data_IF_547600440743
#
_entry.id   IF_547600440743
#
_cell.length_a   1.000
_cell.length_b   1.000
_cell.length_c   1.000
_cell.angle_alpha   90.00
_cell.angle_beta   90.00
_cell.angle_gamma   90.00
#
_symmetry.space_group_name_H-M   'P 1'
#
loop_
_entity.id
_entity.type
_entity.pdbx_description
1 polymer ?
#
# COMPACT_ATOMS: atom_id res chain seq x y z
N UNK A 1 3.25 -1.63 30.55
CA UNK A 1 4.57 -0.81 29.65
C UNK A 1 4.34 0.70 30.16
N UNK A 2 5.18 1.35 29.85
CA UNK A 2 5.44 2.51 30.17
C UNK A 2 3.97 3.67 29.22
N UNK A 3 3.08 4.27 29.66
CA UNK A 3 2.46 5.04 28.87
C UNK A 3 2.79 6.03 28.09
N UNK A 4 3.81 5.97 28.40
CA UNK A 4 4.60 8.01 27.83
C UNK A 4 5.05 7.27 26.36
N UNK A 5 5.15 5.97 26.11
CA UNK A 5 5.95 5.56 24.77
C UNK A 5 4.68 5.16 23.80
N UNK A 6 3.43 4.88 24.17
CA UNK A 6 2.45 5.23 23.55
C UNK A 6 1.91 6.57 23.03
N UNK A 7 1.64 7.17 23.81
CA UNK A 7 1.46 8.14 23.75
C UNK A 7 2.08 9.47 22.80
N UNK A 8 3.56 8.96 22.70
CA UNK A 8 4.38 9.50 22.11
C UNK A 8 4.94 9.09 20.64
N UNK A 9 4.06 7.97 20.51
CA UNK A 9 4.32 7.47 18.69
C UNK A 9 2.74 7.24 18.34
N UNK A 10 1.26 7.92 18.84
CA UNK A 10 0.52 8.20 18.30
C UNK A 10 0.57 9.93 18.21
N UNK A 11 1.22 10.45 18.94
CA UNK A 11 1.33 11.97 18.17
C UNK A 11 2.66 11.81 17.06
N UNK A 12 3.33 11.46 17.27
CA UNK A 12 4.40 11.06 16.04
C UNK A 12 3.40 10.46 14.49
N UNK A 13 2.38 9.77 14.96
CA UNK A 13 2.04 8.96 13.67
C UNK A 13 0.64 10.15 13.12
N UNK A 14 0.25 10.68 14.04
CA UNK A 14 -0.67 11.67 13.50
C UNK A 14 -0.41 12.79 13.18
N UNK A 15 0.90 13.20 13.12
CA UNK A 15 1.67 14.64 13.19
C UNK A 15 2.11 14.65 12.23
N UNK A 16 3.21 13.53 12.05
CA UNK A 16 4.36 13.61 11.21
C UNK A 16 4.26 12.46 9.97
N UNK A 17 4.18 11.44 10.82
CA UNK A 17 3.80 9.71 10.04
C UNK A 17 2.78 9.83 9.40
N UNK A 18 2.38 11.02 8.78
CA UNK A 18 0.86 11.05 8.02
C UNK A 18 0.55 10.11 6.55
N UNK A 19 1.39 9.78 6.24
CA UNK A 19 1.50 8.94 4.75
C UNK A 19 1.75 7.95 4.73
N UNK A 20 1.29 6.91 4.04
CA UNK A 20 1.96 5.33 3.91
C UNK A 20 3.14 5.03 3.98
N UNK A 21 3.67 4.34 4.77
CA UNK A 21 4.70 4.22 5.67
C UNK A 21 6.03 2.55 5.82
N UNK A 22 6.73 2.41 5.45
CA UNK A 22 7.22 1.31 5.80
C UNK A 22 8.32 1.75 6.75
N UNK A 23 8.37 1.31 8.52
CA UNK A 23 10.05 1.65 9.00
C UNK A 23 10.16 0.11 9.43
N UNK A 24 11.81 -0.16 8.88
CA UNK A 24 12.65 -1.34 9.37
C UNK A 24 13.30 -0.75 10.20
N UNK A 25 13.76 -1.83 11.55
CA UNK A 25 14.57 -1.99 12.41
C UNK A 25 15.75 -2.70 11.71
N UNK A 26 16.76 -2.89 11.61
CA UNK A 26 17.80 -3.74 11.43
C UNK A 26 19.40 -3.62 12.14
N UNK A 27 19.35 -4.83 12.75
CA UNK A 27 20.62 -5.15 13.52
C UNK A 27 21.70 -5.05 12.88
N UNK A 28 23.05 -4.08 13.37
CA UNK A 28 24.38 -4.75 12.68
C UNK A 28 24.79 -4.16 11.20
N UNK A 29 23.64 -3.83 10.46
CA UNK A 29 23.73 -3.50 8.93
C UNK A 29 24.14 -1.96 8.65
N UNK A 30 24.67 -1.40 8.75
CA UNK A 30 25.16 -0.02 7.95
C UNK A 30 24.17 0.46 7.20
N UNK A 31 23.41 1.87 7.53
CA UNK A 31 22.57 2.66 6.51
C UNK A 31 23.01 2.78 4.73
N UNK A 32 23.82 2.31 4.51
CA UNK A 32 24.53 2.45 3.06
C UNK A 32 23.96 1.32 2.40
N UNK A 33 24.27 -0.04 3.13
CA UNK A 33 24.41 -1.73 3.18
C UNK A 33 22.47 -1.69 3.38
N UNK A 34 21.87 -1.57 3.91
CA UNK A 34 20.81 -1.54 4.11
C UNK A 34 19.51 -0.62 2.73
N UNK A 35 20.12 0.54 2.38
CA UNK A 35 20.08 1.06 0.93
C UNK A 35 20.17 0.05 0.05
N UNK A 36 21.04 -0.68 -0.11
CA UNK A 36 21.62 -1.82 -0.98
C UNK A 36 20.28 -2.76 -1.08
N UNK A 37 20.31 -3.24 0.09
CA UNK A 37 19.46 -4.39 -0.14
C UNK A 37 18.55 -4.47 -0.25
N UNK A 38 17.53 -2.96 -0.20
CA UNK A 38 16.59 -2.04 -0.43
C UNK A 38 16.85 -1.72 -2.12
N UNK A 39 17.78 -1.95 -2.55
CA UNK A 39 17.50 -1.91 -4.21
C UNK A 39 17.49 -0.23 -4.65
N UNK A 40 18.70 0.45 -3.94
CA UNK A 40 18.64 1.73 -3.99
C UNK A 40 19.45 2.08 -5.41
N UNK A 41 18.97 3.34 -6.02
CA UNK A 41 19.57 3.99 -7.23
C UNK A 41 21.26 4.45 -7.09
N UNK A 42 22.15 4.23 -7.65
CA UNK A 42 23.11 4.92 -6.77
C UNK A 42 23.24 6.08 -7.64
N UNK A 43 22.77 6.53 -8.41
CA UNK A 43 22.42 8.00 -8.88
C UNK A 43 21.71 9.26 -8.10
N UNK A 44 21.15 8.43 -7.26
CA UNK A 44 19.77 9.31 -6.43
C UNK A 44 20.31 9.34 -4.97
N UNK A 45 21.32 9.11 -4.81
CA UNK A 45 22.02 9.34 -3.15
C UNK A 45 21.98 10.13 -3.07
N UNK A 46 21.77 10.62 -1.81
CA UNK A 46 21.34 12.21 -0.96
C UNK A 46 21.53 11.88 0.33
N UNK A 47 21.91 13.42 1.30
CA UNK A 47 20.84 13.45 2.09
C UNK A 47 20.25 14.25 1.96
N UNK A 48 18.38 13.69 3.03
CA UNK A 48 17.64 14.74 2.90
C UNK A 48 16.64 14.28 4.34
N UNK A 49 15.79 15.38 4.52
CA UNK A 49 14.66 15.21 5.48
C UNK A 49 13.62 13.88 5.26
N UNK A 50 12.71 13.51 6.11
CA UNK A 50 11.56 12.84 6.31
C UNK A 50 10.54 13.17 5.38
N UNK A 51 10.52 14.72 5.21
CA UNK A 51 9.63 15.25 4.09
C UNK A 51 10.11 15.72 2.70
N UNK A 52 11.05 15.62 2.51
CA UNK A 52 11.86 15.47 1.36
C UNK A 52 12.05 14.21 0.20
N UNK A 53 12.23 13.06 1.34
CA UNK A 53 12.33 11.95 0.74
C UNK A 53 10.95 11.67 0.47
N UNK A 54 10.00 12.16 1.11
CA UNK A 54 8.07 11.90 0.77
C UNK A 54 8.16 12.41 -0.25
N UNK A 55 8.49 13.33 -0.70
CA UNK A 55 8.44 13.93 -1.95
C UNK A 55 9.12 13.40 -2.78
N UNK A 56 10.44 12.96 -2.73
CA UNK A 56 11.17 12.04 -3.92
C UNK A 56 10.18 10.79 -4.01
N UNK A 57 10.10 10.05 -2.81
CA UNK A 57 9.37 8.51 -3.66
C UNK A 57 7.60 9.12 -4.07
N UNK A 58 6.93 10.28 -4.13
CA UNK A 58 6.10 10.37 -4.96
C UNK A 58 6.71 10.70 -6.12
N UNK A 59 7.16 11.77 -6.27
CA UNK A 59 8.15 11.49 -7.75
C UNK A 59 8.52 10.69 -8.10
N UNK A 60 8.84 9.83 -7.48
CA UNK A 60 9.65 8.24 -8.20
C UNK A 60 8.50 7.66 -8.76
N UNK A 61 7.22 7.47 -8.26
CA UNK A 61 6.10 6.37 -8.39
C UNK A 61 5.07 6.52 -9.99
N UNK A 62 4.93 5.83 -10.69
CA UNK A 62 4.73 4.54 -10.46
C UNK A 62 6.26 3.64 -10.66
N UNK A 63 7.59 4.26 -11.00
CA UNK A 63 8.40 3.95 -12.00
C UNK A 63 9.16 3.13 -11.29
N UNK A 64 9.43 3.46 -9.98
CA UNK A 64 10.34 3.12 -9.14
C UNK A 64 9.58 2.58 -7.66
N UNK A 65 10.12 1.78 -6.46
CA UNK A 65 9.72 1.58 -5.99
C UNK A 65 8.89 2.38 -4.36
N UNK A 66 9.62 3.94 -4.69
CA UNK A 66 9.52 4.92 -4.18
C UNK A 66 10.66 5.25 -3.38
N UNK A 67 11.39 5.77 -2.25
CA UNK A 67 12.09 6.13 -1.65
C UNK A 67 12.37 6.11 -0.27
N UNK A 68 13.64 6.04 0.09
CA UNK A 68 13.95 5.36 1.65
C UNK A 68 14.74 6.76 2.40
N UNK A 69 15.00 6.65 3.49
CA UNK A 69 15.70 7.49 4.00
C UNK A 69 16.77 6.26 5.35
N UNK A 70 17.96 6.81 5.70
CA UNK A 70 18.47 5.14 6.53
C UNK A 70 19.66 6.23 7.24
N UNK A 71 19.62 5.54 8.89
CA UNK A 71 20.10 6.11 9.83
C UNK A 71 20.97 4.92 10.42
N UNK A 72 21.92 4.65 11.25
CA UNK A 72 22.43 4.25 12.22
C UNK A 72 23.23 4.38 12.88
N UNK A 73 23.10 4.01 14.30
CA UNK A 73 23.00 4.35 15.51
C UNK A 73 23.08 3.28 16.34
N UNK A 74 24.09 3.22 17.17
CA UNK A 74 24.32 1.88 18.56
C UNK A 74 24.30 0.16 17.90
N UNK A 75 24.48 0.11 17.02
CA UNK A 75 24.37 -1.25 16.34
C UNK A 75 22.80 -1.07 15.61
N UNK A 76 22.32 -0.13 15.82
CA UNK A 76 20.94 -0.54 14.48
C UNK A 76 20.65 0.30 13.90
N UNK A 77 19.96 0.08 12.19
CA UNK A 77 19.89 0.85 11.57
C UNK A 77 18.31 0.43 11.15
N UNK A 78 17.85 2.23 11.44
CA UNK A 78 16.26 2.55 10.73
C UNK A 78 16.62 2.49 9.49
N UNK A 79 15.57 1.86 9.00
CA UNK A 79 15.12 2.59 7.55
C UNK A 79 13.66 2.95 7.57
N UNK A 80 13.63 4.01 6.63
CA UNK A 80 11.82 4.78 6.80
C UNK A 80 11.81 4.79 5.47
N UNK A 81 10.47 4.08 5.17
CA UNK A 81 10.25 4.67 3.56
C UNK A 81 8.90 5.10 3.42
N UNK A 82 8.86 6.46 3.45
CA UNK A 82 7.36 6.84 3.06
C UNK A 82 6.92 6.62 1.53
N UNK A 83 6.04 6.16 1.60
CA UNK A 83 5.06 5.88 0.46
C UNK A 83 5.51 4.67 -0.22
N UNK A 84 6.85 3.88 0.01
CA UNK A 84 7.37 2.70 0.20
C UNK A 84 7.04 1.37 0.80
N UNK A 85 7.44 0.49 0.36
CA UNK A 85 6.96 -1.19 0.88
C UNK A 85 8.34 -2.43 0.94
N UNK A 86 8.98 -2.17 0.72
CA UNK A 86 10.17 -2.75 0.09
C UNK A 86 10.68 -3.45 1.34
N UNK A 87 10.93 -3.07 2.44
CA UNK A 87 11.16 -3.84 3.97
C UNK A 87 10.14 -4.36 4.07
N UNK A 88 8.61 -4.45 3.54
CA UNK A 88 7.49 -5.48 4.03
C UNK A 88 7.43 -6.32 2.79
N UNK A 89 8.56 -6.92 2.50
CA UNK A 89 8.66 -7.68 1.35
C UNK A 89 9.53 -8.90 2.13
N UNK A 90 9.32 -10.31 2.12
CA UNK A 90 9.74 -11.28 2.84
C UNK A 90 11.20 -11.55 2.01
N UNK A 91 11.18 -11.36 0.62
CA UNK A 91 12.82 -11.46 0.29
C UNK A 91 13.82 -10.48 0.55
N UNK A 92 13.31 -9.00 0.47
CA UNK A 92 14.34 -8.04 1.52
C UNK A 92 14.47 -8.42 2.73
N UNK A 93 13.40 -8.77 3.48
CA UNK A 93 13.51 -9.01 5.23
C UNK A 93 14.76 -10.03 5.50
N UNK A 94 14.60 -11.07 4.33
CA UNK A 94 15.17 -12.44 4.39
C UNK A 94 17.05 -11.97 4.40
N UNK A 95 17.34 -10.85 3.46
CA UNK A 95 18.30 -10.45 2.87
C UNK A 95 18.58 -9.31 3.73
N UNK A 96 18.00 -8.24 4.23
CA UNK A 96 18.27 -7.23 5.85
C UNK A 96 18.81 -7.94 7.00
N UNK A 97 17.98 -9.22 7.66
CA UNK A 97 18.11 -10.62 8.60
C UNK A 97 19.40 -11.56 8.71
N UNK A 98 19.98 -11.58 6.92
CA UNK A 98 21.22 -12.63 6.81
C UNK A 98 21.85 -12.81 7.92
N UNK A 99 22.54 -12.15 8.75
CA UNK A 99 23.74 -11.92 9.82
C UNK A 99 23.09 -11.99 11.39
N UNK A 100 21.86 -11.19 11.23
CA UNK A 100 20.87 -11.11 13.22
C UNK A 100 19.71 -11.16 12.31
N UNK A 101 18.80 -9.72 12.80
CA UNK A 101 17.27 -9.76 12.97
C UNK A 101 16.95 -8.38 12.32
N UNK A 102 15.68 -8.38 11.88
CA UNK A 102 15.47 -7.31 11.30
C UNK A 102 13.66 -7.28 11.34
N UNK A 103 13.14 -5.78 11.80
CA UNK A 103 11.84 -5.76 12.11
C UNK A 103 11.16 -5.25 11.43
N UNK A 104 10.26 -5.17 10.67
CA UNK A 104 9.63 -4.36 9.76
C UNK A 104 8.02 -4.03 10.06
N UNK A 105 7.78 -2.65 10.14
CA UNK A 105 6.16 -2.43 10.29
C UNK A 105 5.74 -1.47 8.79
N UNK A 106 4.84 -2.24 8.31
CA UNK A 106 4.65 -1.43 7.28
C UNK A 106 2.91 -1.05 7.34
N UNK A 107 2.52 0.18 6.48
CA UNK A 107 0.75 0.29 6.75
C UNK A 107 0.89 1.08 5.25
N UNK A 108 -0.36 0.83 4.49
CA UNK A 108 -0.94 2.29 3.45
C UNK A 108 -2.39 2.69 3.87
N UNK A 109 -2.35 3.51 2.70
CA UNK A 109 -3.86 4.28 3.00
C UNK A 109 -4.58 3.56 2.37
N UNK A 110 -5.03 1.99 2.11
CA UNK A 110 -5.44 1.27 2.01
C UNK A 110 -6.08 0.28 3.18
N UNK A 111 -5.38 0.74 4.09
CA UNK A 111 -5.56 -0.16 5.29
C UNK A 111 -5.34 -1.71 5.18
N UNK A 112 -4.27 -1.55 4.54
CA UNK A 112 -3.40 -2.62 4.41
C UNK A 112 -1.98 -2.60 5.01
N UNK A 113 -1.59 -3.62 5.73
CA UNK A 113 -0.15 -3.65 6.89
C UNK A 113 0.17 -4.66 7.31
N UNK A 114 1.54 -4.79 7.26
CA UNK A 114 2.31 -6.34 7.53
C UNK A 114 3.07 -5.34 8.78
N UNK A 115 3.52 -6.34 9.69
CA UNK A 115 4.29 -6.84 10.71
C UNK A 115 4.86 -7.63 10.01
N UNK A 116 6.27 -7.60 9.99
CA UNK A 116 7.21 -8.88 9.35
C UNK A 116 8.33 -8.68 10.33
N UNK A 117 8.80 -9.97 10.71
CA UNK A 117 10.01 -10.66 11.75
C UNK A 117 11.10 -11.20 10.87
N UNK A 118 11.72 -11.22 10.92
CA UNK A 118 13.19 -12.10 10.37
C UNK A 118 14.34 -11.79 11.01
N UNK A 119 15.09 -13.17 11.50
CA UNK A 119 16.39 -13.62 11.88
C UNK A 119 17.07 -14.74 11.33
N UNK A 120 17.98 -14.48 10.85
CA UNK A 120 19.52 -14.97 10.18
C UNK A 120 18.94 -15.70 8.61
N UNK A 121 18.25 -14.37 8.15
CA UNK A 121 17.73 -14.60 6.38
C UNK A 121 16.46 -15.51 6.70
N UNK A 122 16.35 -16.17 7.66
CA UNK A 122 14.49 -16.70 7.78
C UNK A 122 13.34 -15.48 8.21
N UNK A 123 12.68 -15.54 7.20
CA UNK A 123 11.68 -14.51 8.07
C UNK A 123 10.33 -15.73 8.75
N UNK A 124 10.44 -14.95 10.31
CA UNK A 124 9.65 -15.96 11.06
C UNK A 124 8.43 -15.99 11.90
N UNK A 125 8.09 -14.63 11.16
CA UNK A 125 6.66 -13.97 11.35
C UNK A 125 6.32 -13.04 10.24
N UNK A 126 5.38 -13.19 9.79
CA UNK A 126 4.37 -11.99 8.77
C UNK A 126 2.87 -12.08 9.21
N UNK A 127 2.80 -11.31 9.64
CA UNK A 127 1.54 -10.55 10.55
C UNK A 127 0.92 -9.99 9.50
N UNK A 128 -0.55 -9.85 9.51
CA UNK A 128 -1.54 -8.53 8.89
C UNK A 128 -1.54 -7.54 10.38
N UNK A 129 -1.09 -6.37 9.91
CA UNK A 129 -1.22 -5.32 11.10
C UNK A 129 -2.29 -4.59 11.59
N UNK A 130 -3.45 -4.68 11.24
CA UNK A 130 -4.29 -4.96 11.51
C UNK A 130 -5.58 -5.47 11.59
N UNK A 131 -5.32 -6.89 11.47
CA UNK A 131 -5.83 -8.34 12.03
C UNK A 131 -4.62 -9.09 12.83
N UNK A 132 -4.29 -8.40 14.39
CA UNK A 132 -3.44 -8.90 15.46
C UNK A 132 -4.24 -10.41 15.66
N UNK A 133 -5.21 -10.36 15.61
CA UNK A 133 -5.89 -11.66 15.77
C UNK A 133 -5.91 -12.91 14.87
N UNK A 134 -5.62 -12.74 13.77
CA UNK A 134 -5.54 -13.96 12.77
C UNK A 134 -3.76 -14.42 12.63
N UNK A 135 -3.19 -13.90 13.55
CA UNK A 135 -2.08 -14.82 13.68
C UNK A 135 -2.19 -16.17 14.34
N UNK A 136 -1.85 -16.99 13.52
CA UNK A 136 -2.29 -18.63 13.77
C UNK A 136 -1.21 -19.10 14.60
N UNK A 137 -2.15 -19.59 15.37
CA UNK A 137 -0.85 -19.64 16.73
C UNK A 137 0.01 -18.59 17.71
N UNK A 138 -0.85 -17.77 18.28
CA UNK A 138 -0.15 -16.33 18.94
C UNK A 138 1.64 -17.54 19.96
N UNK A 139 0.80 -18.31 20.32
CA UNK A 139 2.19 -19.49 21.40
C UNK A 139 2.81 -19.37 20.63
N UNK A 140 3.65 -19.82 19.23
CA UNK A 140 4.13 -19.89 18.60
C UNK A 140 5.01 -18.38 17.92
N UNK A 141 4.59 -17.23 18.18
CA UNK A 141 5.49 -16.19 18.17
C UNK A 141 7.33 -16.30 18.37
N UNK A 142 7.68 -15.53 17.67
CA UNK A 142 9.27 -15.51 18.16
C UNK A 142 8.52 -14.44 19.68
N UNK A 143 9.93 -14.46 20.59
CA UNK A 143 9.89 -13.97 21.61
C UNK A 143 9.88 -12.80 21.41
N UNK A 144 10.59 -12.17 20.68
CA UNK A 144 10.54 -10.65 19.65
C UNK A 144 9.46 -9.83 19.66
N UNK A 145 7.92 -10.57 19.74
CA UNK A 145 7.32 -10.18 18.97
C UNK A 145 5.68 -10.64 20.37
N UNK A 146 6.42 -11.58 21.94
CA UNK A 146 5.75 -11.38 22.42
C UNK A 146 4.67 -10.44 23.23
N UNK A 147 4.75 -9.15 22.76
CA UNK A 147 4.29 -7.99 23.14
C UNK A 147 3.14 -7.31 21.88
N UNK A 148 3.27 -8.26 20.36
CA UNK A 148 2.46 -7.51 19.92
C UNK A 148 1.33 -7.63 19.72
N UNK A 149 0.38 -8.53 20.39
CA UNK A 149 -1.37 -8.74 20.60
C UNK A 149 -1.73 -7.90 22.13
N UNK A 150 -0.99 -7.80 23.01
CA UNK A 150 -1.23 -6.96 24.24
C UNK A 150 -1.20 -4.97 23.71
N UNK A 151 0.07 -5.21 22.66
CA UNK A 151 -0.40 -3.75 22.09
C UNK A 151 -1.17 -3.24 20.88
N UNK A 152 -0.79 -4.17 20.67
CA UNK A 152 -2.40 -3.76 19.39
C UNK A 152 -3.30 -3.82 19.86
N UNK A 153 -3.68 -4.41 21.35
CA UNK A 153 -5.15 -4.52 21.93
C UNK A 153 -5.47 -2.92 22.03
N UNK A 154 -4.52 -2.67 22.85
CA UNK A 154 -4.14 -1.52 24.04
C UNK A 154 -4.32 -0.12 22.95
N UNK A 155 -3.88 -0.35 21.70
CA UNK A 155 -4.03 0.69 20.68
C UNK A 155 -3.73 0.95 19.49
N UNK A 156 -3.82 1.93 18.77
CA UNK A 156 -3.72 1.63 16.94
C UNK A 156 -2.41 0.76 16.92
N UNK A 157 -3.09 -0.44 16.07
CA UNK A 157 -1.75 -1.75 15.46
C UNK A 157 -0.62 -0.52 14.56
N UNK A 158 -0.30 0.71 14.40
CA UNK A 158 0.83 1.02 13.70
C UNK A 158 1.13 1.81 14.78
N UNK A 159 0.63 2.49 15.88
CA UNK A 159 1.76 2.47 16.92
C UNK A 159 2.17 1.66 17.79
N UNK A 160 1.48 0.23 17.99
CA UNK A 160 2.21 -1.02 18.54
C UNK A 160 3.59 -1.08 17.59
N UNK A 161 3.21 -1.72 16.77
CA UNK A 161 4.41 -1.84 16.08
C UNK A 161 6.01 -1.12 15.79
N UNK A 162 5.41 0.10 16.06
CA UNK A 162 6.31 1.19 16.28
C UNK A 162 7.17 0.79 17.66
N UNK A 163 6.32 0.71 18.62
CA UNK A 163 6.73 0.81 19.93
C UNK A 163 7.68 -0.46 19.63
N UNK A 164 7.05 -1.83 19.47
CA UNK A 164 8.00 -2.76 19.58
C UNK A 164 9.08 -2.30 18.70
N UNK A 165 9.30 -1.82 17.56
CA UNK A 165 10.63 -1.61 16.96
C UNK A 165 11.76 -0.66 18.14
N UNK A 166 11.11 0.29 18.71
CA UNK A 166 11.84 0.87 19.82
C UNK A 166 11.73 -0.61 20.98
N UNK A 167 11.42 -0.88 21.11
CA UNK A 167 11.57 -1.90 22.15
C UNK A 167 12.35 -2.93 21.90
N UNK A 168 12.80 -3.52 20.44
CA UNK A 168 13.57 -4.05 20.01
C UNK A 168 15.16 -3.28 19.80
N UNK A 169 14.97 -2.35 19.71
CA UNK A 169 16.19 -2.13 19.23
C UNK A 169 16.75 -0.58 20.43
N UNK A 170 16.21 -0.39 20.96
CA UNK A 170 16.55 0.68 21.94
C UNK A 170 15.96 2.19 21.30
N UNK A 171 16.47 2.19 19.83
CA UNK A 171 16.17 3.13 19.18
C UNK A 171 14.45 3.74 19.09
N UNK A 172 14.59 5.35 19.48
CA UNK A 172 13.08 5.96 19.51
C UNK A 172 12.79 6.78 17.98
N UNK A 173 12.03 6.71 17.13
CA UNK A 173 12.05 7.26 15.92
C UNK A 173 10.99 8.46 16.70
N UNK A 174 11.64 10.08 16.78
CA UNK A 174 10.90 11.25 16.96
C UNK A 174 11.17 12.10 15.98
N UNK A 175 10.48 13.39 16.20
CA UNK A 175 10.22 14.03 15.30
C UNK A 175 11.47 15.25 14.75
N UNK A 176 12.26 15.00 15.89
CA UNK A 176 13.25 15.70 15.74
C UNK A 176 14.66 14.95 14.78
N UNK A 177 14.23 13.73 14.56
CA UNK A 177 15.08 12.64 13.72
C UNK A 177 14.27 12.99 12.38
N UNK A 178 13.07 12.78 12.91
CA UNK A 178 12.48 13.00 10.87
C UNK A 178 13.18 14.77 10.55
N UNK A 179 13.52 15.84 10.82
CA UNK A 179 13.54 16.66 11.03
C UNK A 179 14.66 17.08 9.99
N UNK A 180 15.99 16.29 10.44
CA UNK A 180 17.58 15.85 10.15
C UNK A 180 17.34 15.40 8.87
N UNK A 181 18.63 15.57 7.97
CA UNK A 181 18.63 15.47 7.05
C UNK A 181 19.59 13.57 7.47
N UNK A 182 18.96 12.40 6.67
CA UNK A 182 19.36 11.25 7.20
C UNK A 182 20.36 10.94 5.26
N UNK A 183 20.88 9.96 5.15
CA UNK A 183 20.95 8.91 3.88
C UNK A 183 19.85 8.81 3.20
N UNK A 184 19.68 9.46 2.48
CA UNK A 184 18.32 8.86 1.28
C UNK A 184 18.94 8.33 -0.22
N UNK A 185 18.03 7.41 -1.00
CA UNK A 185 17.63 7.13 -2.15
C UNK A 185 16.52 6.85 -2.45
N UNK A 186 16.14 7.05 -4.31
CA UNK A 186 14.79 5.77 -4.77
C UNK A 186 15.36 4.90 -4.97
N UNK A 187 14.39 3.83 -4.40
CA UNK A 187 14.65 2.30 -4.85
C UNK A 187 14.07 1.78 -6.14
N UNK A 188 14.54 0.87 -5.94
CA UNK A 188 14.05 0.13 -7.68
C UNK A 188 13.14 -0.90 -7.21
N UNK A 189 12.14 -1.10 -7.97
CA UNK A 189 10.98 -2.61 -7.88
C UNK A 189 11.70 -3.25 -8.02
N UNK A 190 11.77 -4.54 -6.86
CA UNK A 190 12.01 -5.86 -6.91
C UNK A 190 11.05 -6.54 -7.87
N UNK A 191 11.82 -7.27 -8.63
CA UNK A 191 10.90 -7.84 -9.64
C UNK A 191 9.80 -8.94 -8.68
N UNK A 192 8.27 -8.68 -9.23
CA UNK A 192 7.58 -10.10 -8.63
C UNK A 192 7.92 -11.17 -8.36
N UNK A 193 7.93 -11.83 -7.19
CA UNK A 193 8.48 -12.95 -7.66
C UNK A 193 7.73 -14.06 -8.65
N UNK A 194 9.41 -14.46 -9.33
CA UNK A 194 8.95 -15.33 -10.86
C UNK A 194 8.51 -16.52 -10.08
N UNK A 195 6.98 -16.92 -10.09
CA UNK A 195 6.56 -18.04 -10.03
C UNK A 195 5.37 -18.21 -8.68
N UNK A 196 4.85 -17.64 -8.15
CA UNK A 196 3.02 -17.63 -8.20
C UNK A 196 2.89 -17.77 -9.89
N UNK A 197 1.84 -19.03 -9.94
CA UNK A 197 1.25 -18.82 -11.45
C UNK A 197 0.15 -17.76 -11.25
N UNK A 198 -0.02 -16.48 -11.92
CA UNK A 198 -0.99 -15.94 -11.68
C UNK A 198 -2.41 -16.92 -11.85
N UNK A 199 -2.57 -17.44 -11.24
CA UNK A 199 -3.94 -18.43 -11.25
C UNK A 199 -5.10 -17.60 -11.93
N UNK A 200 -5.40 -17.39 -12.89
CA UNK A 200 -6.65 -17.01 -13.64
C UNK A 200 -8.05 -17.13 -13.09
N UNK A 201 -8.00 -15.51 -11.79
CA UNK A 201 -8.67 -16.02 -10.30
C UNK A 201 -9.98 -16.05 -10.23
N UNK A 202 -10.44 -17.58 -11.17
CA UNK A 202 -11.48 -18.00 -11.64
C UNK A 202 -12.16 -16.52 -12.79
N UNK A 203 -11.65 -15.66 -12.74
CA UNK A 203 -12.53 -15.14 -13.50
C UNK A 203 -11.82 -14.91 -15.20
N UNK A 204 -12.87 -15.37 -15.89
CA UNK A 204 -12.71 -16.05 -17.74
C UNK A 204 -12.02 -14.71 -18.23
N UNK A 205 -12.04 -13.55 -17.93
CA UNK A 205 -12.18 -12.56 -18.19
C UNK A 205 -10.70 -11.96 -18.38
N UNK A 206 -10.08 -11.93 -17.16
CA UNK A 206 -8.87 -11.67 -16.79
C UNK A 206 -8.28 -13.02 -17.25
N UNK A 207 -8.37 -14.10 -17.31
CA UNK A 207 -7.69 -14.89 -18.22
C UNK A 207 -7.67 -15.39 -19.48
N UNK A 208 -8.71 -14.55 -20.49
CA UNK A 208 -8.92 -14.11 -21.90
C UNK A 208 -7.87 -12.97 -21.98
N UNK A 209 -7.94 -12.33 -21.17
CA UNK A 209 -6.82 -11.02 -21.88
C UNK A 209 -5.70 -11.52 -21.49
N UNK A 210 -4.74 -11.96 -20.25
CA UNK A 210 -3.37 -12.94 -20.05
C UNK A 210 -3.10 -14.05 -21.51
N UNK A 211 -4.21 -14.49 -22.15
CA UNK A 211 -3.79 -15.43 -23.17
C UNK A 211 -3.97 -14.69 -24.65
N UNK A 212 -4.11 -13.72 -24.13
CA UNK A 212 -3.88 -13.17 -25.61
C UNK A 212 -3.77 -10.79 -25.53
N UNK A 213 -2.58 -10.48 -24.81
CA UNK A 213 -2.58 -9.15 -24.54
C UNK A 213 -2.30 -8.35 -25.33
N UNK A 214 -3.00 -7.33 -25.89
CA UNK A 214 -3.14 -6.33 -26.81
C UNK A 214 -3.55 -5.03 -26.13
N UNK A 215 -3.23 -3.64 -27.07
CA UNK A 215 -3.09 -2.51 -26.36
C UNK A 215 -4.80 -2.43 -26.48
N UNK A 216 -5.71 -2.91 -27.48
CA UNK A 216 -7.23 -2.48 -27.07
C UNK A 216 -7.76 -3.56 -26.15
N UNK A 217 -7.15 -4.48 -25.14
CA UNK A 217 -7.99 -4.43 -23.84
C UNK A 217 -7.60 -3.62 -22.95
N UNK A 218 -7.19 -2.08 -22.72
CA UNK A 218 -7.03 -1.34 -21.80
C UNK A 218 -7.88 -0.89 -21.38
N UNK A 219 -9.60 -0.65 -22.08
CA UNK A 219 -10.96 -0.75 -21.90
C UNK A 219 -11.42 -1.98 -21.03
N UNK A 220 -11.38 -2.51 -21.67
CA UNK A 220 -11.58 -3.79 -20.43
C UNK A 220 -11.13 -3.99 -19.34
N UNK A 221 -9.73 -4.04 -19.22
CA UNK A 221 -9.02 -3.76 -17.94
C UNK A 221 -9.38 -2.68 -16.60
N UNK A 222 -9.82 -1.61 -17.23
CA UNK A 222 -10.39 -0.68 -16.94
C UNK A 222 -11.87 -0.70 -16.18
N UNK A 223 -12.80 -1.77 -17.10
CA UNK A 223 -13.90 -2.30 -16.38
C UNK A 223 -13.78 -2.69 -15.80
N UNK A 224 -12.70 -4.28 -15.33
CA UNK A 224 -12.83 -4.98 -14.39
C UNK A 224 -12.10 -4.47 -13.12
N UNK A 225 -11.39 -3.56 -13.33
CA UNK A 225 -10.83 -2.80 -11.95
C UNK A 225 -12.17 -1.80 -11.95
N UNK A 226 -12.78 -1.49 -11.84
CA UNK A 226 -13.94 -0.72 -11.74
C UNK A 226 -15.28 -1.27 -11.04
N UNK A 227 -15.88 -2.36 -11.88
CA UNK A 227 -16.27 -3.70 -11.31
C UNK A 227 -15.74 -4.39 -9.88
N UNK A 228 -14.61 -4.53 -9.91
CA UNK A 228 -14.10 -4.57 -8.42
C UNK A 228 -14.04 -3.95 -7.50
N UNK A 229 -14.08 -2.12 -7.63
CA UNK A 229 -14.24 -1.20 -6.98
C UNK A 229 -15.86 -1.54 -6.32
N UNK A 230 -17.01 -1.38 -7.44
CA UNK A 230 -18.08 -1.47 -7.16
C UNK A 230 -18.71 -2.81 -6.25
N UNK A 231 -18.14 -4.31 -6.48
CA UNK A 231 -18.10 -5.33 -5.24
C UNK A 231 -17.71 -5.04 -4.28
N UNK A 232 -16.54 -4.39 -3.77
CA UNK A 232 -16.02 -4.09 -2.43
C UNK A 232 -16.58 -3.11 -2.18
N UNK A 233 -17.81 -2.12 -2.27
CA UNK A 233 -17.71 -0.56 -1.72
C UNK A 233 -19.51 -1.40 -1.85
N UNK A 234 -19.81 -2.05 -1.99
CA UNK A 234 -21.13 -2.66 -2.37
C UNK A 234 -22.22 -1.44 -3.19
N UNK A 235 -21.41 -0.83 -4.13
CA UNK A 235 -22.29 0.29 -5.28
C UNK A 235 -22.92 -0.54 -6.00
N UNK A 236 -24.44 -0.80 -5.58
CA UNK A 236 -25.53 -0.90 -6.49
C UNK A 236 -26.22 0.04 -6.98
N UNK A 237 -25.79 0.67 -8.00
CA UNK A 237 -26.78 1.64 -8.89
C UNK A 237 -26.46 1.53 -10.52
N UNK A 238 -28.06 1.87 -10.68
CA UNK A 238 -28.24 1.49 -12.18
C UNK A 238 -27.13 2.21 -12.83
N UNK A 239 -26.40 3.49 -12.68
CA UNK A 239 -25.62 4.08 -13.35
C UNK A 239 -24.80 3.48 -13.64
N UNK A 240 -24.14 2.61 -12.18
CA UNK A 240 -22.86 1.49 -12.43
C UNK A 240 -22.49 0.41 -13.48
N UNK A 241 -23.95 -0.26 -13.56
CA UNK A 241 -24.02 -1.36 -14.09
C UNK A 241 -24.25 -0.94 -15.56
N UNK A 242 -24.74 0.69 -16.06
CA UNK A 242 -24.39 1.36 -17.26
C UNK A 242 -22.86 1.45 -18.02
N UNK A 243 -22.39 1.66 -16.73
CA UNK A 243 -20.75 2.32 -17.22
C UNK A 243 -20.37 1.17 -17.43
N UNK A 244 -20.13 -0.01 -16.59
CA UNK A 244 -19.72 -1.41 -16.78
C UNK A 244 -19.70 -2.31 -17.95
N UNK A 245 -21.17 -1.94 -18.29
CA UNK A 245 -21.53 -2.57 -19.44
C UNK A 245 -21.04 -1.62 -20.52
N UNK A 246 -21.54 -0.53 -20.60
CA UNK A 246 -20.75 0.22 -21.77
C UNK A 246 -18.79 -0.19 -22.04
N UNK A 247 -18.72 0.12 -20.95
CA UNK A 247 -16.73 -0.44 -20.62
C UNK A 247 -16.24 -1.28 -21.59
N UNK A 248 -17.25 -2.48 -21.56
CA UNK A 248 -17.23 -3.72 -21.83
C UNK A 248 -17.28 -3.87 -23.74
N UNK A 249 -17.91 -3.04 -24.05
CA UNK A 249 -18.95 -2.89 -25.51
C UNK A 249 -18.05 -1.86 -25.95
N UNK A 250 -16.38 -1.29 -25.76
CA UNK A 250 -15.87 0.04 -26.68
C UNK A 250 -16.62 0.97 -27.10
N UNK A 251 -17.21 1.78 -25.94
CA UNK A 251 -18.25 2.82 -26.47
C UNK A 251 -17.66 3.87 -27.23
N UNK A 252 -18.82 4.96 -27.83
CA UNK A 252 -18.34 5.72 -28.44
C UNK A 252 -17.64 6.69 -27.69
N UNK A 253 -17.40 7.95 -28.22
CA UNK A 253 -16.61 9.10 -27.29
C UNK A 253 -18.14 9.66 -26.45
N UNK A 254 -18.95 10.19 -27.60
CA UNK A 254 -20.49 10.74 -26.96
C UNK A 254 -20.92 9.72 -25.57
N UNK A 255 -20.78 8.68 -26.17
CA UNK A 255 -21.40 7.49 -24.87
C UNK A 255 -20.69 7.76 -23.66
N UNK A 256 -19.06 8.13 -23.61
CA UNK A 256 -18.32 8.18 -22.48
C UNK A 256 -18.44 9.47 -22.01
N UNK A 257 -18.75 10.72 -22.85
CA UNK A 257 -18.99 11.84 -22.46
C UNK A 257 -20.25 12.18 -21.78
N UNK A 258 -21.35 11.37 -22.32
CA UNK A 258 -22.58 11.41 -21.56
C UNK A 258 -22.78 10.48 -19.78
N UNK A 259 -22.05 9.21 -19.91
CA UNK A 259 -21.43 9.15 -19.08
C UNK A 259 -20.87 9.50 -17.58
N UNK A 260 -19.66 9.96 -18.33
CA UNK A 260 -19.20 11.03 -17.29
C UNK A 260 -19.57 11.97 -16.34
N UNK A 261 -20.47 13.02 -17.78
CA UNK A 261 -21.08 13.86 -16.34
C UNK A 261 -22.39 13.31 -15.88
N UNK A 262 -23.05 12.01 -15.95
CA UNK A 262 -23.56 11.37 -15.18
C UNK A 262 -23.14 10.90 -14.15
N UNK A 263 -22.06 10.38 -14.38
CA UNK A 263 -20.99 9.46 -12.55
C UNK A 263 -20.40 11.11 -11.87
N UNK A 264 -20.41 12.22 -12.56
CA UNK A 264 -19.71 13.39 -12.03
C UNK A 264 -21.09 14.26 -11.14
N UNK A 265 -22.34 13.69 -11.66
CA UNK A 265 -23.44 14.16 -10.85
C UNK A 265 -23.82 13.23 -9.59
N UNK A 266 -23.29 11.46 -9.75
CA UNK A 266 -23.93 10.68 -8.62
C UNK A 266 -22.69 11.09 -7.61
N UNK A 267 -21.45 11.74 -8.20
CA UNK A 267 -20.24 11.84 -7.67
C UNK A 267 -20.73 12.83 -5.86
N UNK A 268 -20.93 14.34 -6.83
CA UNK A 268 -21.44 15.75 -6.03
C UNK A 268 -22.71 15.01 -5.52
N UNK A 269 -23.73 14.54 -5.76
CA UNK A 269 -24.86 13.93 -4.92
C UNK A 269 -24.52 12.97 -3.53
N UNK A 270 -23.14 11.96 -3.32
CA UNK A 270 -23.07 11.41 -2.37
C UNK A 270 -21.65 12.67 -2.05
N UNK A 271 -21.36 13.86 -2.49
CA UNK A 271 -20.80 14.34 -1.51
C UNK A 271 -21.61 15.35 -1.23
N UNK A 272 -22.75 15.57 -1.59
CA UNK A 272 -23.10 16.47 -0.85
C UNK A 272 -24.08 15.50 0.60
N UNK A 273 -24.46 14.14 0.36
CA UNK A 273 -24.98 13.73 1.26
C UNK A 273 -23.50 13.00 2.41
N UNK A 274 -22.66 13.67 2.07
CA UNK A 274 -21.49 13.33 3.32
C UNK A 274 -21.87 12.99 4.81
N UNK A 275 -21.84 12.31 5.73
CA UNK A 275 -22.25 12.03 6.60
C UNK A 275 -21.99 12.86 7.49
N UNK A 276 -22.77 13.04 8.77
CA UNK A 276 -22.56 14.31 9.52
C UNK A 276 -21.07 13.68 10.63
N UNK A 277 -20.52 14.52 11.60
CA UNK A 277 -19.11 14.59 11.95
C UNK A 277 -19.56 13.61 13.30
N UNK A 278 -20.81 13.11 14.01
CA UNK A 278 -21.61 12.24 14.76
C UNK A 278 -22.12 11.08 14.38
N UNK A 279 -21.67 10.74 12.82
CA UNK A 279 -22.16 9.51 12.27
C UNK A 279 -21.26 8.28 13.00
N UNK A 280 -21.85 7.33 13.10
CA UNK A 280 -20.96 6.53 13.49
C UNK A 280 -19.97 5.72 12.60
N UNK A 281 -18.82 5.01 12.58
CA UNK A 281 -17.81 5.01 11.91
C UNK A 281 -17.91 3.89 10.71
N UNK A 282 -18.95 2.93 10.99
CA UNK A 282 -19.55 1.92 10.11
C UNK A 282 -20.37 2.95 8.81
N UNK A 283 -21.05 4.09 9.37
CA UNK A 283 -21.48 4.73 8.25
C UNK A 283 -20.67 5.59 7.10
N UNK A 284 -19.63 5.76 8.17
CA UNK A 284 -18.89 6.94 7.15
C UNK A 284 -17.81 5.72 6.54
N UNK A 285 -17.53 5.09 6.95
CA UNK A 285 -16.46 4.13 6.43
C UNK A 285 -17.33 3.71 5.11
N UNK A 286 -18.68 3.32 5.06
CA UNK A 286 -19.63 2.56 3.77
C UNK A 286 -19.89 3.75 3.09
N UNK A 287 -20.03 4.56 3.03
CA UNK A 287 -19.53 6.67 2.52
C UNK A 287 -18.62 6.47 1.98
N UNK A 288 -17.76 6.61 2.35
CA UNK A 288 -16.20 6.49 2.19
C UNK A 288 -15.88 5.84 1.01
N UNK A 289 -16.05 4.30 0.84
CA UNK A 289 -15.93 3.29 -0.13
C UNK A 289 -17.10 3.33 -1.40
N UNK A 290 -17.86 3.94 -0.95
CA UNK A 290 -19.41 4.11 -2.27
C UNK A 290 -19.09 5.66 -3.05
N UNK A 291 -18.21 6.68 -2.16
CA UNK A 291 -17.83 7.49 -3.02
C UNK A 291 -16.18 7.38 -3.65
N UNK A 292 -15.46 6.38 -2.88
CA UNK A 292 -14.28 6.16 -3.44
C UNK A 292 -14.54 5.42 -4.89
N UNK A 293 -15.51 4.64 -4.91
CA UNK A 293 -15.57 3.92 -5.90
C UNK A 293 -16.62 4.83 -7.12
N UNK A 294 -17.52 5.55 -6.64
CA UNK A 294 -17.96 6.45 -8.06
C UNK A 294 -16.21 7.63 -8.73
N UNK A 295 -15.75 7.26 -7.72
CA UNK A 295 -14.18 7.73 -8.17
C UNK A 295 -13.56 7.39 -8.95
N UNK A 296 -13.32 5.77 -8.70
CA UNK A 296 -12.90 4.68 -9.82
C UNK A 296 -13.72 4.85 -11.04
N UNK A 297 -15.31 4.59 -11.29
CA UNK A 297 -16.19 4.51 -12.25
C UNK A 297 -15.74 5.54 -13.42
N UNK A 298 -15.60 7.24 -12.71
CA UNK A 298 -15.20 8.64 -13.12
C UNK A 298 -13.75 8.59 -14.43
N UNK A 299 -12.91 7.66 -13.49
CA UNK A 299 -11.64 7.62 -14.16
C UNK A 299 -11.47 6.53 -15.16
N UNK A 300 -12.70 5.19 -15.30
CA UNK A 300 -12.30 4.31 -15.98
C UNK A 300 -13.11 4.74 -17.21
N UNK A 301 -14.03 5.92 -17.29
CA UNK A 301 -14.55 6.69 -18.66
C UNK A 301 -13.42 7.54 -19.22
N UNK A 302 -11.91 7.91 -18.86
CA UNK A 302 -11.08 8.35 -19.78
C UNK A 302 -11.14 7.64 -21.08
N UNK A 303 -10.71 9.38 -22.11
CA UNK A 303 -11.31 9.11 -23.24
C UNK A 303 -10.15 7.94 -23.84
N UNK A 304 -8.41 8.50 -23.32
CA UNK A 304 -7.75 7.49 -23.99
C UNK A 304 -7.74 5.86 -22.67
N UNK A 305 -8.11 4.98 -23.58
CA UNK A 305 -8.03 3.67 -22.95
C UNK A 305 -6.99 3.47 -21.85
N UNK A 306 -5.30 3.63 -22.20
CA UNK A 306 -4.27 3.34 -21.01
C UNK A 306 -4.22 4.28 -20.52
N UNK A 307 -4.33 5.33 -20.45
CA UNK A 307 -4.52 6.60 -19.27
C UNK A 307 -5.80 6.02 -18.35
N UNK A 308 -6.69 6.03 -18.91
CA UNK A 308 -8.16 5.83 -18.17
C UNK A 308 -8.02 4.56 -16.86
N UNK A 309 -7.16 3.16 -17.71
CA UNK A 309 -6.76 1.85 -17.21
C UNK A 309 -6.33 2.29 -16.11
N UNK A 310 -4.99 3.19 -15.98
CA UNK A 310 -3.74 3.48 -15.18
C UNK A 310 -4.78 4.17 -13.84
N UNK A 311 -4.97 5.21 -14.24
CA UNK A 311 -5.80 6.17 -13.46
C UNK A 311 -7.17 5.41 -12.51
N UNK A 312 -7.49 4.27 -13.19
CA UNK A 312 -8.61 3.20 -12.59
C UNK A 312 -8.08 2.73 -11.45
N UNK A 313 -6.70 1.74 -11.83
CA UNK A 313 -6.13 1.29 -11.15
C UNK A 313 -5.31 1.81 -9.59
N UNK A 314 -4.76 3.55 -9.90
CA UNK A 314 -4.54 4.08 -9.26
C UNK A 314 -5.39 4.57 -8.21
N UNK A 315 -6.50 4.91 -8.36
CA UNK A 315 -7.79 5.25 -7.77
C UNK A 315 -8.67 4.05 -6.72
N UNK A 316 -8.46 2.55 -7.26
CA UNK A 316 -9.07 1.53 -6.75
C UNK A 316 -8.06 0.98 -5.66
N UNK A 317 -6.76 1.83 -5.76
CA UNK A 317 -6.19 1.25 -4.01
C UNK A 317 -5.71 2.72 -3.42
N UNK A 318 -7.27 3.58 -3.52
CA UNK A 318 -7.73 4.45 -2.61
C UNK A 318 -9.06 3.03 -1.23
N UNK A 319 -9.21 2.05 -2.18
CA UNK A 319 -10.09 1.14 -1.44
C UNK A 319 -9.43 0.33 -0.14
N UNK A 320 -9.85 -0.32 0.74
CA UNK A 320 -9.69 -1.21 1.51
C UNK A 320 -9.75 -2.49 0.27
N UNK A 321 -8.43 -3.04 -0.27
CA UNK A 321 -8.74 -4.03 -0.46
C UNK A 321 -8.51 -5.49 -0.30
N UNK A 322 -9.59 -5.89 -0.19
CA UNK A 322 -9.29 -7.88 0.59
C UNK A 322 -7.84 -8.65 -0.59
N UNK A 323 -7.64 -9.59 0.21
CA UNK A 323 -6.60 -10.68 -0.51
C UNK A 323 -7.02 -11.23 -2.00
N UNK A 324 -8.26 -11.07 -2.45
CA UNK A 324 -8.63 -11.76 -3.92
C UNK A 324 -8.77 -10.53 -4.55
N UNK A 325 -9.22 -9.46 -4.13
CA UNK A 325 -9.22 -8.47 -4.93
C UNK A 325 -8.24 -7.45 -4.65
N UNK A 326 -7.71 -7.38 -4.30
CA UNK A 326 -5.90 -7.13 -4.21
C UNK A 326 -5.24 -7.79 -5.67
N UNK A 327 -5.00 -8.80 -5.07
CA UNK A 327 -4.69 -10.08 -6.91
C UNK A 327 -4.68 -9.64 -7.79
N UNK A 328 -6.28 -9.73 -7.75
CA UNK A 328 -7.01 -9.66 -9.29
C UNK A 328 -6.54 -7.88 -10.00
N UNK A 329 -6.61 -6.95 -9.15
CA UNK A 329 -6.26 -5.23 -9.62
C UNK A 329 -4.54 -5.98 -9.75
N UNK A 330 -3.46 -6.07 -8.92
CA UNK A 330 -2.27 -6.63 -9.25
C UNK A 330 -2.08 -7.14 -10.26
N UNK A 331 -2.59 -8.14 -10.71
CA UNK A 331 -2.81 -9.07 -12.17
C UNK A 331 -3.10 -7.68 -13.01
N UNK A 332 -4.40 -7.25 -12.89
CA UNK A 332 -4.64 -6.52 -14.16
C UNK A 332 -3.52 -4.76 -14.47
N UNK A 333 -3.11 -4.55 -13.33
CA UNK A 333 -1.90 -3.74 -13.71
C UNK A 333 -0.80 -3.95 -14.14
N UNK A 334 -0.19 -5.49 -13.90
CA UNK A 334 0.86 -5.56 -14.68
C UNK A 334 0.89 -6.25 -16.23
N UNK A 335 -0.76 -7.02 -16.44
CA UNK A 335 -1.56 -6.54 -18.04
C UNK A 335 -1.04 -5.61 -18.33
N UNK A 336 -1.93 -4.17 -17.64
CA UNK A 336 -1.71 -3.24 -18.15
C UNK A 336 -0.47 -2.46 -18.99
N UNK A 337 0.36 -2.52 -18.42
CA UNK A 337 2.16 -2.73 -18.48
C UNK A 337 2.03 -3.54 -19.46
N UNK A 338 2.15 -4.52 -19.97
CA UNK A 338 2.25 -5.59 -20.97
C UNK A 338 1.82 -5.11 -22.19
N UNK A 339 -0.02 -4.56 -22.30
CA UNK A 339 -0.69 -4.34 -23.12
C UNK A 339 -0.18 -2.64 -23.91
N UNK A 340 0.53 -1.80 -22.71
CA UNK A 340 1.18 -0.81 -22.98
C UNK A 340 2.70 -0.35 -23.82
N UNK A 341 3.32 -1.26 -24.03
CA UNK A 341 4.72 -1.24 -24.35
C UNK A 341 4.38 -1.48 -25.63
#
# INVERSE_FOLDING_TARGET
>A
MDSGILAHYRALVDEVLTVPLCVTWIETLPAPDALVALRRREDTMARRTFTHTAQVAYDALPRHAGAALADTRDGWTVVVEPNGFQGARSETMAVLSRETRALSVFWNANSDGHLVYAERGEVLALLDLFDPEDAEDAEDLPDALSAWRDLAEEDDPRVAGLVLGETLSGRRLDSAWTAIEHLSAVLDLLPAPSGEPVNGHGDSRVAAILAGPHPGRAREIAALVAETACELSGLDVPLAGRVLTALARRPDPATLEALRAETGLLNRELLAAAPTVDASPSVIDGWRMRYAAVGVLEAALGEDPVAAARDTIWRIGMLRLDDRAGRRVGTLANLLDEVSG
#
